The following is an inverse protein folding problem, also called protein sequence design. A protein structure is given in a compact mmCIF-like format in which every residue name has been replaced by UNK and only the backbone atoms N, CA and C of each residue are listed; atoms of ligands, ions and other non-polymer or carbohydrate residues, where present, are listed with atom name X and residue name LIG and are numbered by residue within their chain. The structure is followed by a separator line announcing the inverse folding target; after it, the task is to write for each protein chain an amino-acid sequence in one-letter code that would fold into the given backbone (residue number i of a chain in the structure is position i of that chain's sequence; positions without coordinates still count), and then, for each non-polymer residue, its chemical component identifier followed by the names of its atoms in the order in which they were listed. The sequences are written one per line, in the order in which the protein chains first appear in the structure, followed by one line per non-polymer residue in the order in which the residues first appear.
data_IF_011930466541
#
_entry.id   IF_011930466541
#
_cell.length_a   1.000
_cell.length_b   1.000
_cell.length_c   1.000
_cell.angle_alpha   90.00
_cell.angle_beta   90.00
_cell.angle_gamma   90.00
#
_symmetry.space_group_name_H-M   'P 1'
#
loop_
_entity.id
_entity.type
_entity.pdbx_description
1 polymer ?
#
# COMPACT_ATOMS: atom_id res chain seq x y z
N UNK A 1 1.67 -0.94 22.81
CA UNK A 1 1.21 -1.69 22.32
C UNK A 1 -0.43 -2.00 22.21
N UNK A 2 -1.31 -2.50 23.22
CA UNK A 2 -2.43 -2.44 23.44
C UNK A 2 -2.83 -1.20 23.33
N UNK A 3 -2.31 -0.28 23.51
CA UNK A 3 -3.43 0.94 23.18
C UNK A 3 -3.60 1.36 21.38
N UNK A 4 -2.49 1.29 20.92
CA UNK A 4 -2.15 1.59 19.30
C UNK A 4 -2.83 0.69 18.44
N UNK A 5 -2.94 -0.93 18.87
CA UNK A 5 -3.83 -1.87 18.46
C UNK A 5 -5.50 -1.89 18.88
N UNK A 6 -5.85 -0.86 19.77
CA UNK A 6 -7.20 -0.60 19.93
C UNK A 6 -7.72 0.66 19.35
N UNK A 7 -6.95 1.60 19.51
CA UNK A 7 -6.91 2.83 18.34
C UNK A 7 -7.30 2.25 17.11
N UNK A 8 -6.65 1.52 16.54
CA UNK A 8 -6.14 0.99 14.85
C UNK A 8 -7.58 0.15 14.80
N UNK A 9 -8.03 -0.15 15.49
CA UNK A 9 -9.51 -1.56 15.51
C UNK A 9 -10.83 -0.13 15.36
N UNK A 10 -10.66 0.89 16.49
CA UNK A 10 -11.82 1.78 16.22
C UNK A 10 -11.77 2.56 14.88
N UNK A 11 -10.43 3.10 14.55
CA UNK A 11 -10.55 3.67 13.25
C UNK A 11 -11.12 2.96 12.11
N UNK A 12 -10.83 1.78 12.28
CA UNK A 12 -10.71 0.79 11.17
C UNK A 12 -12.16 0.18 10.95
N UNK A 13 -13.01 0.41 12.51
CA UNK A 13 -14.28 0.01 12.67
C UNK A 13 -15.23 1.22 12.01
N UNK A 14 -14.73 2.41 12.21
CA UNK A 14 -15.33 3.47 12.11
C UNK A 14 -15.23 3.95 10.48
N UNK A 15 -14.04 3.32 9.74
CA UNK A 15 -14.16 3.27 7.99
C UNK A 15 -15.20 2.65 7.87
N UNK A 16 -15.06 1.42 8.32
CA UNK A 16 -16.18 0.27 7.71
C UNK A 16 -17.56 0.40 8.03
N UNK A 17 -18.13 1.55 9.42
CA UNK A 17 -19.25 1.62 9.32
C UNK A 17 -20.03 2.90 7.97
N UNK A 18 -18.37 3.65 8.03
CA UNK A 18 -18.78 4.96 7.09
C UNK A 18 -18.91 4.49 5.41
N UNK A 19 -18.03 3.28 5.30
CA UNK A 19 -17.77 2.69 3.76
C UNK A 19 -19.10 1.30 3.44
N UNK A 20 -19.87 1.09 4.44
CA UNK A 20 -20.77 -0.07 4.43
C UNK A 20 -21.72 -0.02 3.53
N UNK A 21 -21.90 1.23 2.66
CA UNK A 21 -22.97 1.17 1.05
C UNK A 21 -21.92 1.14 -0.01
N UNK A 22 -20.52 1.58 0.03
CA UNK A 22 -19.35 1.73 -1.08
C UNK A 22 -18.50 0.65 -0.58
N UNK A 23 -18.36 -0.56 -1.35
CA UNK A 23 -17.10 -1.51 -0.69
C UNK A 23 -15.67 -1.07 -1.08
N UNK A 24 -15.41 0.40 -1.72
CA UNK A 24 -14.22 0.57 -2.25
C UNK A 24 -14.20 2.14 -2.01
N UNK A 25 -13.10 2.33 -1.24
CA UNK A 25 -12.38 3.84 -0.59
C UNK A 25 -11.24 3.94 0.29
N UNK A 26 -11.15 5.33 0.42
CA UNK A 26 -9.95 5.64 1.22
C UNK A 26 -10.25 5.81 2.45
N UNK A 27 -9.87 4.83 3.72
CA UNK A 27 -10.03 5.73 5.57
C UNK A 27 -9.04 6.24 5.46
N UNK A 28 -8.80 7.55 6.23
CA UNK A 28 -7.77 7.98 6.72
C UNK A 28 -7.83 8.37 8.24
N UNK A 29 -6.75 8.28 8.72
CA UNK A 29 -6.54 8.63 10.27
C UNK A 29 -5.58 9.68 10.48
N UNK A 30 -5.45 10.30 11.08
CA UNK A 30 -4.59 11.33 11.56
C UNK A 30 -4.22 12.53 10.74
N UNK A 31 -4.50 12.65 9.03
CA UNK A 31 -4.65 13.75 8.41
C UNK A 31 -6.17 13.78 7.86
N UNK A 32 -6.00 14.67 6.56
CA UNK A 32 -7.25 14.35 5.77
C UNK A 32 -7.12 14.19 4.34
N UNK A 33 -7.33 13.72 3.58
CA UNK A 33 -7.19 13.89 2.19
C UNK A 33 -7.60 14.92 1.60
N UNK A 34 -6.94 16.13 1.29
CA UNK A 34 -7.53 17.01 0.57
C UNK A 34 -7.13 17.29 -0.83
N UNK A 35 -6.33 16.33 -1.62
CA UNK A 35 -6.48 16.63 -3.39
C UNK A 35 -5.78 14.90 -3.12
N UNK A 36 -6.47 14.16 -4.55
CA UNK A 36 -6.07 12.78 -4.72
C UNK A 36 -5.83 13.19 -6.44
N UNK A 37 -5.22 12.05 -6.79
CA UNK A 37 -4.48 11.55 -8.57
C UNK A 37 -5.20 10.51 -8.79
N UNK A 38 -5.42 10.30 -10.11
CA UNK A 38 -5.99 8.57 -10.46
C UNK A 38 -6.07 8.77 -11.91
N UNK A 39 -6.03 7.72 -12.45
CA UNK A 39 -5.89 7.16 -13.94
C UNK A 39 -7.09 8.30 -14.49
N UNK A 40 -7.23 8.81 -15.42
CA UNK A 40 -8.24 9.68 -16.28
C UNK A 40 -9.60 8.52 -17.21
N UNK A 41 -9.13 7.36 -17.12
CA UNK A 41 -10.01 6.70 -17.77
C UNK A 41 -11.02 6.12 -16.39
N UNK A 42 -10.37 6.19 -15.18
CA UNK A 42 -11.30 5.80 -13.94
C UNK A 42 -12.60 6.86 -13.86
N UNK A 43 -13.64 6.54 -14.34
CA UNK A 43 -14.78 7.49 -14.59
C UNK A 43 -16.23 7.29 -13.19
N UNK A 44 -15.41 6.59 -12.06
CA UNK A 44 -16.54 6.58 -11.23
C UNK A 44 -16.20 8.23 -9.73
N UNK A 45 -18.05 8.17 -9.74
CA UNK A 45 -17.72 9.46 -9.14
C UNK A 45 -17.14 8.73 -7.86
N UNK A 46 -16.35 10.23 -7.28
CA UNK A 46 -15.92 10.26 -5.83
C UNK A 46 -16.09 11.50 -4.83
N UNK A 47 -16.47 11.43 -3.83
CA UNK A 47 -16.24 12.19 -2.78
C UNK A 47 -14.93 12.36 -1.60
N UNK A 48 -14.85 13.73 -1.41
CA UNK A 48 -14.17 13.28 0.20
C UNK A 48 -15.33 13.84 0.77
N UNK A 49 -15.04 13.07 1.89
CA UNK A 49 -15.98 13.28 3.26
C UNK A 49 -15.29 13.43 4.52
N UNK A 50 -15.40 13.87 5.56
CA UNK A 50 -14.42 13.78 6.64
C UNK A 50 -12.96 13.90 6.43
N UNK A 51 -12.56 14.26 5.47
CA UNK A 51 -11.10 13.42 4.88
C UNK A 51 -10.65 12.34 4.45
N UNK A 52 -11.70 11.29 4.24
CA UNK A 52 -11.85 10.45 3.90
C UNK A 52 -12.30 10.25 2.30
N UNK A 53 -11.82 9.30 1.09
CA UNK A 53 -11.92 8.97 -0.07
C UNK A 53 -13.19 8.41 -0.03
N UNK A 54 -14.63 8.16 -0.92
CA UNK A 54 -15.58 7.76 -1.26
C UNK A 54 -15.06 7.97 -3.02
N UNK A 55 -15.78 6.02 -2.80
CA UNK A 55 -16.38 5.75 -4.65
C UNK A 55 -17.56 5.95 -4.58
N UNK A 56 -18.59 6.26 -5.11
CA UNK A 56 -20.13 6.71 -5.04
C UNK A 56 -20.31 5.53 -6.03
N UNK A 57 -19.68 4.48 -6.72
CA UNK A 57 -19.80 3.29 -7.07
C UNK A 57 -18.67 2.40 -6.66
N UNK A 58 -18.75 0.93 -6.35
CA UNK A 58 -17.81 -0.03 -6.77
C UNK A 58 -17.05 0.07 -7.74
N UNK A 59 -15.90 0.05 -7.55
CA UNK A 59 -14.45 -0.15 -9.14
C UNK A 59 -14.84 -1.46 -9.00
N UNK A 60 -14.85 -1.84 -10.43
CA UNK A 60 -14.94 -3.34 -10.70
C UNK A 60 -13.29 -3.32 -11.24
N UNK A 61 -12.55 -2.53 -11.36
CA UNK A 61 -10.75 -2.76 -11.59
C UNK A 61 -10.05 -2.14 -10.71
N UNK A 62 -9.09 -2.72 -10.09
CA UNK A 62 -7.74 -2.30 -9.27
C UNK A 62 -7.33 -0.65 -10.26
N UNK A 63 -7.13 -0.30 -9.38
CA UNK A 63 -6.14 1.23 -9.61
C UNK A 63 -5.10 2.06 -9.04
N UNK A 64 -4.21 2.88 -9.50
CA UNK A 64 -3.43 3.35 -8.36
C UNK A 64 -4.30 4.65 -7.98
N UNK A 65 -4.18 5.03 -6.85
CA UNK A 65 -4.11 6.21 -6.19
C UNK A 65 -3.26 6.63 -5.81
N UNK A 66 -2.83 8.50 -5.77
CA UNK A 66 -1.86 9.37 -5.48
C UNK A 66 -2.77 10.22 -4.16
N UNK A 67 -2.76 10.18 -2.97
CA UNK A 67 -3.13 11.51 -1.91
C UNK A 67 -2.66 12.18 -1.28
N UNK A 68 -2.58 13.37 -1.40
CA UNK A 68 -2.67 14.75 -0.84
C UNK A 68 -3.24 14.66 0.67
N UNK A 69 -2.42 15.15 1.50
CA UNK A 69 -2.76 14.87 2.66
C UNK A 69 -2.79 17.05 3.15
N UNK A 70 -3.78 17.40 4.06
CA UNK A 70 -3.54 18.45 4.89
C UNK A 70 -2.43 18.56 5.91
N UNK A 71 -1.63 17.67 6.05
CA UNK A 71 -0.60 17.66 6.95
C UNK A 71 1.28 17.81 6.55
N UNK A 72 1.74 18.21 6.97
CA UNK A 72 3.02 18.99 6.72
C UNK A 72 4.28 18.09 7.43
N UNK A 73 5.14 17.66 6.78
CA UNK A 73 6.62 17.24 7.44
C UNK A 73 7.61 18.16 7.37
N UNK A 74 8.42 18.51 8.20
CA UNK A 74 8.99 19.95 8.00
C UNK A 74 8.61 20.95 6.97
N UNK A 75 7.59 21.61 6.86
CA UNK A 75 6.73 21.93 6.13
C UNK A 75 6.82 21.78 4.64
N UNK A 76 6.74 20.53 4.59
CA UNK A 76 6.66 19.65 2.98
C UNK A 76 5.03 18.87 3.09
N UNK A 77 4.58 19.25 1.95
CA UNK A 77 3.36 18.88 1.91
C UNK A 77 3.40 17.09 1.30
N UNK A 78 2.29 16.12 2.39
CA UNK A 78 2.83 14.75 2.36
C UNK A 78 1.36 14.45 1.47
N UNK A 79 2.16 13.32 0.68
CA UNK A 79 1.34 12.47 -0.53
C UNK A 79 1.79 11.58 -0.56
N UNK A 80 0.77 10.50 -0.28
CA UNK A 80 1.04 8.75 -0.36
C UNK A 80 0.65 7.83 -1.44
N UNK A 81 1.07 7.03 -1.82
CA UNK A 81 0.54 6.30 -2.78
C UNK A 81 -0.19 4.71 -2.10
N UNK A 82 -1.49 5.00 -2.63
CA UNK A 82 -2.14 3.74 -2.34
C UNK A 82 -2.80 2.89 -3.54
N UNK A 83 -3.61 1.95 -3.46
CA UNK A 83 -4.46 1.22 -4.78
C UNK A 83 -5.71 1.22 -4.21
N UNK A 84 -6.46 1.37 -5.13
CA UNK A 84 -7.99 0.50 -5.03
C UNK A 84 -7.94 -0.44 -5.22
N UNK A 85 -8.70 -1.40 -4.47
CA UNK A 85 -9.20 -2.36 -4.70
C UNK A 85 -10.08 -3.27 -4.35
N UNK A 86 -10.70 -3.64 -5.56
CA UNK A 86 -12.40 -4.01 -5.63
C UNK A 86 -12.35 -4.87 -4.14
N UNK A 87 -13.28 -4.92 -3.15
CA UNK A 87 -13.88 -5.42 -2.14
C UNK A 87 -13.04 -5.11 -1.02
N UNK A 88 -12.51 -4.04 -1.06
CA UNK A 88 -11.21 -3.73 0.24
C UNK A 88 -11.43 -1.92 0.25
N UNK A 89 -11.81 -1.55 1.81
CA UNK A 89 -11.36 -0.47 2.09
C UNK A 89 -9.82 -0.23 2.65
N UNK A 90 -9.22 0.97 2.07
CA UNK A 90 -8.21 1.33 2.21
C UNK A 90 -8.30 1.84 3.66
N UNK A 91 -7.40 1.88 4.63
CA UNK A 91 -7.23 1.95 5.65
C UNK A 91 -5.72 2.67 5.52
N UNK A 92 -5.87 4.29 6.06
CA UNK A 92 -4.01 4.70 5.97
C UNK A 92 -4.24 5.57 7.64
N UNK A 93 -3.34 5.47 8.17
CA UNK A 93 -2.52 6.06 9.34
C UNK A 93 -1.66 7.05 9.13
N UNK A 94 -1.60 8.16 9.33
CA UNK A 94 -0.81 9.63 8.86
C UNK A 94 -0.18 9.46 10.08
N UNK A 95 0.89 9.24 10.10
CA UNK A 95 1.88 10.16 11.49
C UNK A 95 2.74 10.94 10.81
N UNK A 96 3.69 11.51 11.92
CA UNK A 96 4.75 12.62 11.66
C UNK A 96 5.42 12.72 10.27
N UNK A 97 5.89 11.71 10.27
CA UNK A 97 6.61 11.60 8.98
C UNK A 97 6.41 10.92 7.56
N UNK A 98 4.89 10.56 7.63
CA UNK A 98 4.48 9.75 6.58
C UNK A 98 3.42 8.67 6.77
N UNK A 99 3.02 7.55 6.31
CA UNK A 99 1.90 6.71 6.20
C UNK A 99 2.48 5.73 7.20
N UNK A 100 2.15 5.34 8.12
CA UNK A 100 3.09 4.89 9.45
C UNK A 100 1.65 3.45 9.43
N UNK A 101 0.69 3.02 8.67
CA UNK A 101 0.23 1.90 9.24
C UNK A 101 -1.10 2.40 7.40
N UNK A 102 -0.80 0.91 6.69
CA UNK A 102 -1.73 0.51 5.55
C UNK A 102 -2.36 -0.78 5.88
N UNK A 103 -3.40 -0.46 5.78
CA UNK A 103 -4.47 -1.89 5.75
C UNK A 103 -5.31 -1.85 4.59
N UNK A 104 -5.91 -2.74 3.87
CA UNK A 104 -6.70 -3.50 3.29
C UNK A 104 -7.67 -4.31 3.69
N UNK A 105 -9.64 -3.83 3.84
CA UNK A 105 -10.20 -4.38 5.37
C UNK A 105 -11.27 -5.15 4.22
N UNK A 106 -10.99 -6.23 4.16
CA UNK A 106 -12.20 -6.90 3.75
C UNK A 106 -13.22 -7.24 4.70
N UNK A 107 -12.89 -7.72 5.98
CA UNK A 107 -13.35 -7.88 7.41
C UNK A 107 -12.34 -7.48 8.29
N UNK A 108 -12.80 -7.34 9.57
CA UNK A 108 -12.72 -7.30 10.38
C UNK A 108 -11.66 -7.97 11.51
N UNK A 109 -11.60 -8.92 11.01
CA UNK A 109 -10.61 -10.37 12.00
C UNK A 109 -9.02 -9.90 11.38
N UNK A 110 -8.76 -9.27 10.67
CA UNK A 110 -8.11 -8.90 9.83
C UNK A 110 -6.89 -7.55 10.23
N UNK A 111 -7.52 -6.98 11.46
CA UNK A 111 -6.82 -5.46 11.70
C UNK A 111 -5.60 -5.70 12.24
N UNK A 112 -6.08 -6.96 13.77
CA UNK A 112 -5.20 -7.12 14.46
C UNK A 112 -4.04 -7.74 13.88
N UNK A 113 -4.30 -8.83 12.94
CA UNK A 113 -3.14 -9.11 12.66
C UNK A 113 -2.29 -8.27 11.93
N UNK A 114 -3.03 -7.12 10.29
CA UNK A 114 -2.33 -6.21 10.05
C UNK A 114 -1.55 -5.53 10.58
N UNK A 115 -2.08 -4.80 11.78
CA UNK A 115 -1.74 -4.25 12.81
C UNK A 115 -0.20 -4.58 13.42
N UNK A 116 -0.38 -5.82 13.81
CA UNK A 116 0.73 -6.68 14.42
C UNK A 116 1.99 -6.63 13.20
N UNK A 117 1.42 -7.56 12.13
CA UNK A 117 2.64 -7.78 11.00
C UNK A 117 3.34 -6.39 10.67
N UNK A 118 2.28 -5.26 10.54
CA UNK A 118 3.23 -3.87 10.49
C UNK A 118 4.05 -3.78 11.54
N UNK A 119 3.98 -3.76 12.87
CA UNK A 119 4.61 -3.40 13.70
C UNK A 119 6.22 -4.38 13.67
N UNK A 120 5.62 -5.87 13.36
CA UNK A 120 6.96 -6.61 13.44
C UNK A 120 7.89 -6.55 12.04
N UNK A 121 7.46 -6.11 11.04
CA UNK A 121 7.69 -5.49 9.61
C UNK A 121 8.95 -4.31 10.10
N UNK A 122 8.18 -3.66 10.47
CA UNK A 122 9.16 -2.16 10.87
C UNK A 122 10.46 -2.42 11.77
N UNK A 123 10.31 -3.21 12.75
CA UNK A 123 11.43 -4.02 13.04
C UNK A 123 12.61 -5.05 13.20
N UNK A 124 11.56 -5.23 11.64
CA UNK A 124 12.45 -6.62 11.26
C UNK A 124 12.60 -8.08 11.62
N UNK A 125 11.21 -8.01 12.89
CA UNK A 125 11.50 -9.61 13.21
C UNK A 125 10.18 -9.98 12.82
N UNK A 126 9.60 -9.98 11.69
CA UNK A 126 8.31 -10.82 11.46
C UNK A 126 8.13 -12.12 10.80
N UNK A 127 9.60 -12.58 10.44
CA UNK A 127 9.64 -14.06 11.14
C UNK A 127 10.32 -14.92 11.83
N UNK A 128 10.58 -13.89 12.83
CA UNK A 128 11.10 -14.65 14.50
C UNK A 128 10.16 -14.81 14.91
N UNK A 129 10.49 -16.41 15.05
CA UNK A 129 10.05 -17.55 16.16
C UNK A 129 8.50 -18.11 15.81
N UNK A 130 7.50 -17.39 15.08
CA UNK A 130 6.39 -17.86 15.40
C UNK A 130 6.09 -18.55 14.51
N UNK A 131 5.78 -19.81 14.27
CA UNK A 131 5.52 -20.66 13.08
C UNK A 131 4.09 -20.14 12.71
N UNK A 132 2.90 -19.82 13.24
CA UNK A 132 1.69 -19.45 13.31
C UNK A 132 1.52 -18.05 12.15
N UNK A 133 2.74 -17.31 12.84
CA UNK A 133 3.08 -16.34 11.67
C UNK A 133 3.24 -15.99 10.47
N UNK A 134 4.22 -16.89 10.30
CA UNK A 134 5.00 -17.51 9.36
C UNK A 134 3.80 -18.13 8.29
N UNK A 135 3.40 -19.36 8.79
CA UNK A 135 2.25 -20.35 8.42
C UNK A 135 0.92 -18.97 7.18
N UNK A 136 0.72 -18.01 8.40
CA UNK A 136 -0.29 -17.12 8.05
C UNK A 136 0.41 -16.22 6.91
N UNK A 137 1.34 -15.63 7.23
CA UNK A 137 2.04 -14.96 6.25
C UNK A 137 2.01 -15.79 4.79
N UNK A 138 2.44 -16.87 5.19
CA UNK A 138 2.73 -17.58 3.28
C UNK A 138 1.12 -18.04 2.91
N UNK A 139 -0.01 -18.37 3.47
CA UNK A 139 -0.83 -18.43 3.02
C UNK A 139 -2.08 -17.35 2.47
N UNK A 140 -1.29 -16.05 3.21
CA UNK A 140 -2.47 -14.93 2.85
C UNK A 140 -2.57 -14.51 1.67
N UNK A 141 -4.00 -14.24 1.45
CA UNK A 141 -4.45 -13.45 0.19
C UNK A 141 -4.63 -11.71 0.18
N UNK A 142 -4.06 -11.16 1.35
CA UNK A 142 -4.09 -9.70 1.84
C UNK A 142 -3.19 -9.46 0.88
N UNK A 143 -3.32 -8.26 0.44
CA UNK A 143 -2.16 -7.32 -0.61
C UNK A 143 -1.18 -6.81 0.39
N UNK A 144 -1.66 -6.22 1.93
CA UNK A 144 -0.71 -5.50 2.62
C UNK A 144 0.23 -6.57 2.83
N UNK A 145 -0.67 -7.72 3.77
CA UNK A 145 0.50 -8.77 4.37
C UNK A 145 1.39 -9.19 3.58
N UNK A 146 1.31 -9.53 2.09
CA UNK A 146 1.65 -10.35 1.15
C UNK A 146 3.02 -9.16 0.75
N UNK A 147 2.62 -7.81 0.77
CA UNK A 147 4.21 -7.05 0.44
C UNK A 147 4.46 -7.13 1.83
N UNK A 148 4.22 -7.35 2.93
CA UNK A 148 5.39 -7.37 4.27
C UNK A 148 5.89 -8.36 4.75
N UNK A 149 5.10 -10.21 4.16
CA UNK A 149 5.50 -11.25 3.74
C UNK A 149 7.27 -11.03 2.70
N UNK A 150 6.73 -11.04 1.56
CA UNK A 150 7.76 -10.56 0.55
C UNK A 150 8.99 -10.07 0.84
N UNK A 151 9.08 -8.71 1.65
CA UNK A 151 9.64 -8.24 2.27
C UNK A 151 10.97 -8.71 3.08
N UNK A 152 9.87 -9.45 4.10
CA UNK A 152 10.51 -10.29 5.27
C UNK A 152 11.57 -11.36 4.69
N UNK A 153 10.97 -12.12 3.50
CA UNK A 153 11.29 -13.50 2.99
C UNK A 153 12.49 -12.99 2.25
N UNK A 154 12.94 -11.68 1.39
CA UNK A 154 13.90 -11.32 0.78
C UNK A 154 14.64 -10.91 1.93
N UNK A 155 14.73 -10.46 3.20
CA UNK A 155 15.65 -10.01 3.88
C UNK A 155 16.27 -11.50 3.91
N UNK A 156 16.22 -12.14 4.53
CA UNK A 156 16.55 -13.80 5.06
C UNK A 156 16.75 -14.42 3.56
N UNK A 157 16.74 -14.12 2.66
CA UNK A 157 16.89 -14.86 1.23
C UNK A 157 16.13 -16.05 0.79
N UNK A 158 14.69 -15.81 1.43
CA UNK A 158 13.94 -17.14 0.37
C UNK A 158 13.14 -16.71 -0.44
N UNK A 159 13.44 -16.28 -1.54
CA UNK A 159 13.33 -15.57 -2.60
C UNK A 159 11.93 -16.68 -3.03
N UNK A 160 12.27 -17.93 -3.08
CA UNK A 160 11.90 -18.88 -3.49
C UNK A 160 9.96 -19.04 -3.15
N UNK A 161 9.90 -18.40 -1.98
CA UNK A 161 8.46 -18.12 -0.76
C UNK A 161 7.77 -16.97 -1.41
N UNK A 162 8.71 -15.65 -1.78
CA UNK A 162 7.80 -14.63 -2.56
C UNK A 162 7.00 -15.47 -3.80
N UNK A 163 7.67 -16.04 -5.02
CA UNK A 163 7.40 -16.50 -6.20
C UNK A 163 6.95 -17.14 -5.94
N UNK A 164 6.08 -17.84 -4.87
CA UNK A 164 5.10 -19.20 -4.82
C UNK A 164 3.99 -18.03 -4.17
N UNK A 165 4.24 -16.54 -3.77
CA UNK A 165 2.95 -16.26 -3.21
C UNK A 165 2.50 -15.16 -4.44
N UNK A 166 3.95 -15.04 -5.39
CA UNK A 166 3.31 -14.53 -6.78
C UNK A 166 2.28 -15.27 -7.37
N UNK A 167 3.08 -16.45 -7.71
CA UNK A 167 2.61 -17.32 -8.47
C UNK A 167 0.91 -17.30 -8.36
N UNK A 168 0.74 -17.76 -6.60
CA UNK A 168 -0.84 -17.95 -6.38
C UNK A 168 -1.96 -16.84 -6.41
N UNK A 169 -1.13 -15.53 -6.49
CA UNK A 169 -1.75 -14.93 -6.68
C UNK A 169 -2.43 -14.59 -7.57
N UNK A 170 -1.51 -14.68 -8.51
CA UNK A 170 -2.12 -14.94 -10.05
C UNK A 170 -3.00 -16.10 -10.60
N UNK A 171 -2.33 -17.43 -10.07
CA UNK A 171 -3.61 -18.15 -10.26
C UNK A 171 -5.12 -17.88 -9.84
N UNK A 172 -5.10 -17.00 -8.85
CA UNK A 172 -6.82 -17.00 -8.60
C UNK A 172 -6.85 -15.62 -8.82
N UNK A 173 -6.22 -15.23 -9.89
CA UNK A 173 -6.82 -13.94 -10.76
C UNK A 173 -6.85 -12.51 -9.33
N UNK A 174 -6.09 -12.71 -8.76
CA UNK A 174 -6.16 -11.07 -7.34
C UNK A 174 -5.22 -10.44 -7.93
N UNK A 175 -4.96 -8.83 -7.84
CA UNK A 175 -4.03 -8.44 -7.86
C UNK A 175 -2.61 -8.32 -7.32
N UNK A 176 -1.78 -8.20 -7.95
CA UNK A 176 -0.05 -8.36 -7.29
C UNK A 176 0.11 -7.25 -6.56
N UNK A 177 0.47 -6.68 -5.87
CA UNK A 177 1.03 -5.44 -4.92
C UNK A 177 2.66 -5.67 -6.49
N UNK A 178 3.22 -4.59 -6.65
CA UNK A 178 4.18 -4.16 -7.18
C UNK A 178 5.65 -4.70 -6.22
N UNK A 179 5.69 -4.66 -4.94
CA UNK A 179 6.74 -5.08 -4.39
C UNK A 179 7.08 -6.37 -4.33
N UNK A 180 5.73 -7.63 -4.25
CA UNK A 180 5.57 -8.76 -4.10
C UNK A 180 6.53 -9.27 -5.62
N UNK A 181 6.15 -8.89 -6.82
CA UNK A 181 6.31 -9.08 -8.07
C UNK A 181 7.61 -8.42 -8.38
N UNK A 182 8.10 -7.49 -7.57
CA UNK A 182 9.81 -6.73 -7.97
C UNK A 182 10.44 -8.03 -7.55
N UNK A 183 9.90 -8.43 -6.47
CA UNK A 183 11.15 -9.66 -5.75
C UNK A 183 11.34 -11.00 -6.22
N UNK A 184 9.86 -11.48 -6.23
CA UNK A 184 9.65 -12.33 -7.23
C UNK A 184 10.09 -12.22 -8.27
N UNK A 185 10.30 -11.42 -9.48
CA UNK A 185 10.89 -11.76 -10.91
C UNK A 185 12.26 -11.27 -10.86
N UNK A 186 12.97 -10.47 -9.67
CA UNK A 186 13.96 -9.68 -9.52
C UNK A 186 14.67 -8.55 -11.02
N UNK A 187 13.44 -7.92 -11.56
CA UNK A 187 13.43 -7.30 -12.35
C UNK A 187 11.95 -6.44 -12.44
N UNK A 188 12.23 -5.43 -12.91
CA UNK A 188 10.71 -4.10 -13.24
C UNK A 188 9.57 -4.97 -13.45
N UNK A 189 8.57 -5.02 -12.51
CA UNK A 189 7.45 -5.63 -13.00
C UNK A 189 6.55 -5.19 -14.04
N UNK A 190 6.01 -5.76 -14.71
CA UNK A 190 4.81 -4.83 -15.98
C UNK A 190 3.65 -6.27 -16.09
N UNK A 191 2.81 -5.56 -16.55
CA UNK A 191 1.36 -6.06 -16.80
C UNK A 191 0.16 -5.88 -16.41
N UNK A 192 -1.31 -6.25 -16.59
CA UNK A 192 -2.36 -5.74 -15.81
C UNK A 192 -2.70 -6.04 -14.65
N UNK A 193 -1.83 -7.07 -14.13
CA UNK A 193 -2.34 -7.51 -12.63
C UNK A 193 -1.39 -7.07 -11.52
N UNK A 194 -0.55 -6.29 -11.82
CA UNK A 194 0.51 -5.50 -11.05
C UNK A 194 0.07 -4.47 -10.82
N UNK A 195 -0.25 -3.89 -9.52
CA UNK A 195 -1.01 -3.24 -8.90
C UNK A 195 -0.27 -2.46 -7.70
N UNK A 196 -0.44 -0.88 -7.25
CA UNK A 196 -0.37 -0.11 -8.55
C UNK A 196 1.31 -0.23 -9.26
N UNK A 197 1.42 0.11 -10.33
CA UNK A 197 2.53 0.39 -11.23
C UNK A 197 4.00 0.70 -11.06
N UNK A 198 4.50 0.68 -9.50
CA UNK A 198 5.36 1.63 -8.80
C UNK A 198 5.02 0.67 -7.14
N UNK A 199 6.35 1.13 -6.34
CA UNK A 199 6.54 0.23 -4.75
C UNK A 199 5.61 1.05 -4.24
N UNK A 200 4.84 0.29 -3.22
CA UNK A 200 4.30 0.56 -2.15
C UNK A 200 4.94 1.03 -1.05
N UNK A 201 6.53 0.52 -0.64
CA UNK A 201 7.29 0.44 0.35
C UNK A 201 8.50 1.44 0.07
N UNK A 202 8.81 2.43 0.67
CA UNK A 202 10.46 3.09 0.78
C UNK A 202 11.16 1.76 0.22
N UNK A 203 11.33 0.88 1.09
CA UNK A 203 12.47 -0.31 0.60
C UNK A 203 12.26 -0.73 -0.82
N UNK A 204 11.10 -0.85 -1.21
CA UNK A 204 10.67 -0.93 -2.68
C UNK A 204 11.32 -0.47 -4.01
N UNK A 205 11.51 0.87 -3.58
CA UNK A 205 12.24 1.83 -4.33
C UNK A 205 13.35 1.43 -4.54
N UNK A 206 13.98 0.97 -3.54
CA UNK A 206 15.38 0.87 -3.26
C UNK A 206 15.84 -0.18 -4.08
N UNK A 207 15.20 -1.61 -4.01
CA UNK A 207 15.10 -2.62 -5.26
C UNK A 207 14.90 -2.13 -6.58
N UNK A 208 13.98 -1.71 -6.69
CA UNK A 208 13.80 -1.15 -7.79
C UNK A 208 14.79 -0.24 -8.62
N UNK A 209 15.32 0.37 -8.01
CA UNK A 209 16.33 1.06 -8.40
C UNK A 209 17.74 -0.10 -8.83
N UNK A 210 17.65 -0.99 -8.59
CA UNK A 210 18.90 -2.23 -8.98
C UNK A 210 18.55 -2.52 -10.13
N UNK A 211 17.04 -2.03 -10.42
CA UNK A 211 16.58 -2.92 -11.60
C UNK A 211 16.94 -2.36 -13.28
N UNK A 212 17.17 -3.22 -14.46
CA UNK A 212 17.67 -1.82 -15.49
C UNK A 212 16.53 -1.25 -16.08
N UNK A 213 15.65 -1.56 -15.68
CA UNK A 213 14.00 -0.44 -16.10
C UNK A 213 13.54 0.58 -15.29
N UNK A 214 14.05 0.03 -13.99
CA UNK A 214 13.13 0.75 -12.33
C UNK A 214 14.75 2.24 -12.29
N UNK A 215 15.51 2.45 -12.59
CA UNK A 215 16.35 3.12 -11.98
C UNK A 215 15.90 4.49 -12.24
N UNK A 216 15.68 4.73 -13.60
CA UNK A 216 15.21 6.45 -14.15
C UNK A 216 13.86 6.54 -12.83
N UNK A 217 12.93 6.08 -12.69
CA UNK A 217 11.89 6.42 -12.09
C UNK A 217 12.52 6.38 -10.37
N UNK A 218 13.15 5.11 -10.17
CA UNK A 218 13.64 5.48 -8.58
C UNK A 218 14.11 6.53 -8.36
N UNK A 219 14.96 7.05 -9.25
CA UNK A 219 16.10 8.36 -9.34
C UNK A 219 15.29 9.82 -9.47
N UNK A 220 14.05 9.71 -10.33
CA UNK A 220 12.82 10.45 -10.25
C UNK A 220 12.14 10.84 -8.74
N UNK A 221 11.95 9.73 -8.43
CA UNK A 221 11.39 9.63 -7.00
C UNK A 221 12.37 10.07 -5.72
N UNK A 222 13.87 9.34 -5.47
CA UNK A 222 14.19 9.38 -4.79
C UNK A 222 14.16 10.12 -3.49
N UNK A 223 14.62 12.02 -3.71
CA UNK A 223 14.92 13.00 -3.50
C UNK A 223 13.24 13.34 -2.85
N UNK A 224 12.13 12.74 -2.88
CA UNK A 224 11.19 12.94 -2.47
C UNK A 224 10.52 12.20 -1.83
N UNK A 225 11.06 10.78 -0.97
CA UNK A 225 10.86 10.26 -0.73
C UNK A 225 10.87 10.43 1.15
N UNK A 226 9.55 10.39 1.71
CA UNK A 226 9.89 10.19 3.23
C UNK A 226 10.47 9.06 3.61
N UNK A 227 11.14 9.61 4.82
CA UNK A 227 11.61 8.02 5.68
C UNK A 227 10.68 7.55 6.46
N UNK A 228 9.56 7.09 6.11
CA UNK A 228 8.52 6.07 6.07
C UNK A 228 8.66 5.01 5.73
N UNK A 229 7.72 4.08 6.48
CA UNK A 229 7.74 2.28 5.73
C UNK A 229 6.95 2.35 4.48
N UNK A 230 5.93 3.01 4.64
CA UNK A 230 5.07 3.04 2.97
C UNK A 230 5.23 4.36 2.40
N UNK A 231 5.14 4.25 1.18
CA UNK A 231 5.81 5.01 0.09
C UNK A 231 4.82 6.79 0.07
N UNK A 232 5.89 7.41 0.77
CA UNK A 232 5.47 8.79 0.62
C UNK A 232 6.33 9.52 0.68
N UNK A 233 5.41 10.40 -0.31
CA UNK A 233 6.51 11.37 -1.05
C UNK A 233 6.22 12.91 -0.21
N UNK A 234 7.30 13.84 -0.22
CA UNK A 234 7.25 15.16 -0.24
C UNK A 234 7.63 16.37 -0.84
N UNK A 235 6.70 17.14 -1.25
CA UNK A 235 6.30 17.95 -2.36
C UNK A 235 7.03 17.31 -3.45
N UNK A 236 6.16 16.33 -4.13
CA UNK A 236 6.35 15.56 -5.63
C UNK A 236 6.25 16.79 -6.40
N UNK A 237 7.17 17.28 -7.41
CA UNK A 237 6.36 17.76 -8.54
C UNK A 237 5.52 16.94 -9.51
N UNK A 238 4.68 17.52 -10.05
CA UNK A 238 3.82 17.63 -11.01
C UNK A 238 3.91 16.22 -11.74
N UNK A 239 5.06 16.34 -12.80
CA UNK A 239 6.02 15.29 -13.29
C UNK A 239 6.05 13.55 -12.68
N UNK A 240 6.16 13.82 -11.44
CA UNK A 240 6.49 12.89 -10.66
C UNK A 240 5.28 12.21 -10.20
N UNK A 241 3.88 12.79 -10.32
CA UNK A 241 2.93 12.55 -10.07
C UNK A 241 2.51 11.72 -11.50
N UNK A 242 2.47 12.63 -12.31
CA UNK A 242 2.14 11.85 -13.33
C UNK A 242 2.61 10.64 -14.24
N UNK A 243 4.04 10.52 -13.52
CA UNK A 243 4.64 9.60 -14.42
C UNK A 243 4.17 7.87 -13.42
N UNK A 244 4.13 8.45 -12.14
CA UNK A 244 3.71 7.41 -11.23
C UNK A 244 1.90 6.68 -11.71
N UNK A 245 1.14 7.56 -11.96
CA UNK A 245 -0.35 7.13 -12.62
C UNK A 245 -0.32 6.82 -13.91
N UNK A 246 0.56 6.72 -14.74
CA UNK A 246 0.76 6.56 -16.12
C UNK A 246 0.84 4.85 -16.23
N UNK A 247 1.98 4.23 -15.35
CA UNK A 247 2.56 3.09 -15.23
C UNK A 247 1.30 1.96 -14.86
N UNK A 248 0.28 1.96 -14.86
CA UNK A 248 -0.66 1.24 -14.38
C UNK A 248 -1.31 0.77 -16.10
N UNK A 249 -0.72 0.75 -16.90
CA UNK A 249 -1.03 0.05 -18.06
C UNK A 249 -1.16 -1.19 -18.24
#
# INVERSE_FOLDING_TARGET
MLKEVATNRDGAQAAHRKFARTPTGVAVEGASIVKFQRQKSQHSPYEILDGSLFMGRPHKKPGPAILQFDRLWRNRTMWSAAAFLPGYITHLRVGERGVEHMAYLAEDSEIEMLAWATARARWGSLLSEDPRVEAALWQTLNPVLTVLAAHSYQRVGQVKVVREIYDRLREQGLPVPFDVALIALGNTPSGPHVIPGYPWTTRGWYLLERTRYGTALAKLVDQHLAPSFWTTLLDPPQKVLDELIKRDC
#
